data_IF_582515057127
#
_entry.id   IF_582515057127
#
_cell.length_a   1.000
_cell.length_b   1.000
_cell.length_c   1.000
_cell.angle_alpha   90.00
_cell.angle_beta   90.00
_cell.angle_gamma   90.00
#
_symmetry.space_group_name_H-M   'P 1'
#
loop_
_entity.id
_entity.type
_entity.pdbx_description
1 polymer ?
#
# COMPACT_ATOMS: atom_id res chain seq x y z
N UNK A 1 -21.55 22.33 36.03
CA UNK A 1 -19.28 21.84 35.80
C UNK A 1 -19.69 20.57 35.62
N UNK A 2 -20.32 19.57 36.00
CA UNK A 2 -20.12 18.25 35.99
C UNK A 2 -20.67 17.88 34.34
N UNK A 3 -21.26 18.42 34.01
CA UNK A 3 -21.83 18.17 32.89
C UNK A 3 -20.93 18.40 31.37
N UNK A 4 -19.69 19.98 31.59
CA UNK A 4 -18.82 19.93 31.02
C UNK A 4 -17.69 18.99 30.31
N UNK A 5 -17.43 18.84 31.85
CA UNK A 5 -15.87 17.85 32.00
C UNK A 5 -16.67 16.16 31.23
N UNK A 6 -17.68 15.54 31.57
CA UNK A 6 -18.32 14.86 30.92
C UNK A 6 -18.81 14.52 29.24
N UNK A 7 -18.56 15.70 28.59
CA UNK A 7 -18.28 16.25 27.14
C UNK A 7 -16.73 16.42 26.91
N UNK A 8 -16.19 16.89 27.30
CA UNK A 8 -14.74 17.00 27.38
C UNK A 8 -14.02 15.01 26.93
N UNK A 9 -14.45 14.37 28.00
CA UNK A 9 -13.60 12.88 28.20
C UNK A 9 -14.25 12.37 26.59
N UNK A 10 -15.29 12.47 25.84
CA UNK A 10 -16.03 11.63 25.21
C UNK A 10 -15.36 11.75 23.76
N UNK A 11 -14.38 13.21 23.49
CA UNK A 11 -13.30 13.17 22.65
C UNK A 11 -11.86 12.70 22.48
N UNK A 12 -11.48 11.89 23.42
CA UNK A 12 -10.37 11.46 23.52
C UNK A 12 -10.60 10.01 23.34
N UNK A 13 -11.54 9.25 22.70
CA UNK A 13 -11.65 7.61 22.30
C UNK A 13 -10.27 7.81 20.97
N UNK A 14 -9.42 6.84 21.10
CA UNK A 14 -8.44 6.72 20.05
C UNK A 14 -9.54 6.53 18.85
N UNK A 15 -9.67 7.05 17.64
CA UNK A 15 -9.95 5.98 16.68
C UNK A 15 -8.90 4.94 16.02
N UNK A 16 -9.28 3.77 16.29
CA UNK A 16 -8.15 2.48 15.95
C UNK A 16 -8.60 2.38 14.79
N UNK A 17 -7.53 2.97 13.92
CA UNK A 17 -7.93 2.55 12.71
C UNK A 17 -7.78 1.00 12.52
N UNK A 18 -8.92 0.33 11.56
CA UNK A 18 -9.20 -0.78 11.69
C UNK A 18 -8.26 -1.21 10.32
N UNK A 19 -7.46 -2.24 10.69
CA UNK A 19 -6.80 -3.10 8.86
C UNK A 19 -8.02 -3.32 8.00
N UNK A 20 -7.86 -3.30 7.04
CA UNK A 20 -8.49 -3.24 5.95
C UNK A 20 -8.57 -4.76 5.50
N UNK A 21 -10.18 -5.27 5.63
CA UNK A 21 -10.70 -7.17 5.57
C UNK A 21 -10.48 -7.19 4.03
N UNK A 22 -9.89 -8.35 3.92
CA UNK A 22 -10.06 -9.45 2.55
C UNK A 22 -11.05 -8.99 1.32
N UNK A 23 -12.13 -8.42 2.19
CA UNK A 23 -13.60 -7.80 0.80
C UNK A 23 -13.00 -6.47 0.69
N UNK A 24 -11.98 -5.88 1.80
CA UNK A 24 -12.11 -4.56 0.85
C UNK A 24 -10.56 -4.26 0.33
N UNK A 25 -10.04 -5.23 0.46
CA UNK A 25 -9.00 -5.24 -0.86
C UNK A 25 -8.78 -5.89 -1.97
N UNK A 26 -9.71 -6.55 -1.85
CA UNK A 26 -10.31 -7.37 -3.21
C UNK A 26 -11.05 -5.57 -3.87
N UNK A 27 -12.19 -4.98 -3.18
CA UNK A 27 -12.73 -4.03 -3.57
C UNK A 27 -11.49 -2.93 -4.13
N UNK A 28 -10.86 -2.63 -3.64
CA UNK A 28 -9.76 -1.65 -3.72
C UNK A 28 -8.45 -2.35 -4.86
N UNK A 29 -8.55 -3.50 -4.94
CA UNK A 29 -7.61 -3.79 -6.38
C UNK A 29 -8.66 -3.92 -7.25
N UNK A 30 -9.80 -4.22 -7.31
CA UNK A 30 -10.48 -3.82 -8.45
C UNK A 30 -11.19 -2.70 -8.96
N UNK A 31 -11.24 -1.49 -8.19
CA UNK A 31 -11.65 -0.36 -8.20
C UNK A 31 -9.90 0.33 -9.09
N UNK A 32 -8.66 0.13 -8.17
CA UNK A 32 -7.28 0.39 -9.12
C UNK A 32 -7.17 -0.24 -10.55
N UNK A 33 -7.00 -1.63 -10.56
CA UNK A 33 -6.71 -1.92 -11.63
C UNK A 33 -7.42 -2.35 -12.31
N UNK A 34 -9.01 -2.30 -12.23
CA UNK A 34 -9.88 -2.94 -13.39
C UNK A 34 -10.65 -4.52 -12.89
N UNK A 35 -9.61 -4.81 -11.84
CA UNK A 35 -10.09 -6.48 -11.27
C UNK A 35 -8.92 -7.31 -10.43
N UNK A 36 -9.09 -8.15 -9.72
CA UNK A 36 -8.60 -8.58 -8.63
C UNK A 36 -7.99 -9.60 -8.95
N UNK A 37 -6.98 -10.08 -9.06
CA UNK A 37 -6.34 -11.23 -9.92
C UNK A 37 -5.08 -11.57 -8.67
N UNK A 38 -4.51 -12.81 -8.84
CA UNK A 38 -2.92 -13.33 -8.46
C UNK A 38 -2.16 -12.84 -8.19
N UNK A 39 -1.41 -11.15 -9.13
CA UNK A 39 -0.64 -10.58 -9.05
C UNK A 39 -0.93 -9.23 -8.58
N UNK A 40 -2.11 -9.19 -8.19
CA UNK A 40 -2.62 -8.02 -7.34
C UNK A 40 -2.28 -8.07 -6.19
N UNK A 41 -3.14 -9.42 -5.64
CA UNK A 41 -2.78 -9.65 -4.35
C UNK A 41 -1.64 -10.30 -3.80
N UNK A 42 -0.95 -10.46 -4.46
CA UNK A 42 0.99 -10.94 -4.06
C UNK A 42 1.09 -9.40 -4.03
N UNK A 43 0.74 -8.09 -4.82
CA UNK A 43 1.26 -6.89 -4.79
C UNK A 43 0.84 -6.76 -3.55
N UNK A 44 -0.19 -6.46 -2.96
CA UNK A 44 -0.99 -6.35 -1.58
C UNK A 44 0.14 -7.07 -0.16
N UNK A 45 0.36 -8.15 -0.39
CA UNK A 45 1.22 -9.07 0.36
C UNK A 45 2.52 -8.25 0.66
N UNK A 46 2.96 -8.23 -0.30
CA UNK A 46 4.71 -7.61 -0.84
C UNK A 46 4.49 -6.11 -0.20
N UNK A 47 3.53 -5.26 -0.35
CA UNK A 47 3.57 -3.92 0.53
C UNK A 47 3.27 -4.39 1.99
N UNK A 48 2.60 -5.16 2.19
CA UNK A 48 2.02 -4.87 3.47
C UNK A 48 2.84 -5.78 4.50
N UNK A 49 4.16 -6.42 3.83
CA UNK A 49 5.19 -6.56 4.87
C UNK A 49 6.40 -5.75 4.89
N UNK A 50 6.22 -4.77 3.51
CA UNK A 50 7.28 -3.87 3.60
C UNK A 50 7.06 -3.26 4.81
N UNK A 51 6.00 -2.46 4.99
CA UNK A 51 5.19 -1.66 5.76
C UNK A 51 5.71 -2.51 7.43
N UNK A 52 5.14 -3.37 7.28
CA UNK A 52 5.66 -4.37 8.93
C UNK A 52 7.08 -3.72 9.35
N UNK A 53 7.78 -4.60 8.05
CA UNK A 53 9.34 -4.16 8.42
C UNK A 53 10.09 -3.56 8.45
N UNK A 54 9.36 -2.17 7.98
CA UNK A 54 9.99 -1.25 7.68
C UNK A 54 9.56 -0.29 8.93
N UNK A 55 8.44 -0.66 9.63
CA UNK A 55 8.07 -0.31 10.97
C UNK A 55 7.18 1.23 10.06
N UNK A 56 6.54 1.29 8.94
CA UNK A 56 6.54 2.13 8.36
C UNK A 56 4.45 2.77 8.62
N UNK A 57 4.91 4.28 8.37
CA UNK A 57 3.38 4.83 8.67
C UNK A 57 2.85 4.74 7.30
N UNK A 58 1.62 4.84 6.91
CA UNK A 58 0.86 4.90 5.94
C UNK A 58 1.28 6.21 5.14
N UNK A 59 1.65 5.76 3.66
CA UNK A 59 2.44 7.19 2.90
C UNK A 59 3.55 7.62 3.11
N UNK A 60 4.38 7.32 3.87
CA UNK A 60 5.88 7.12 4.16
C UNK A 60 6.78 6.33 3.52
N UNK A 61 6.26 5.48 2.68
CA UNK A 61 7.07 4.40 1.81
C UNK A 61 7.45 5.39 0.64
N UNK A 62 8.41 5.28 0.48
CA UNK A 62 8.94 5.54 -1.50
C UNK A 62 8.98 4.33 -2.01
N UNK A 63 8.26 3.42 -3.10
CA UNK A 63 8.56 2.83 -4.12
C UNK A 63 9.36 3.03 -5.33
N UNK A 64 9.96 1.79 -5.19
CA UNK A 64 10.53 1.85 -6.79
C UNK A 64 10.21 0.39 -7.07
N UNK A 65 9.83 0.30 -8.41
CA UNK A 65 9.35 -0.95 -9.01
C UNK A 65 10.29 -1.14 -10.02
N UNK A 66 10.62 -1.81 -10.35
CA UNK A 66 11.55 -2.38 -11.61
C UNK A 66 10.62 -3.60 -12.40
N UNK A 67 10.15 -3.25 -13.40
CA UNK A 67 9.25 -3.99 -14.18
C UNK A 67 9.95 -5.02 -15.04
N UNK A 68 9.71 -6.27 -15.58
CA UNK A 68 10.36 -7.32 -16.35
C UNK A 68 10.35 -6.69 -17.40
N UNK A 69 11.45 -7.45 -18.17
CA UNK A 69 11.03 -6.59 -19.83
C UNK A 69 10.72 -8.36 -20.76
N UNK A 70 10.99 -9.49 -20.04
CA UNK A 70 10.25 -10.33 -20.55
C UNK A 70 9.00 -10.92 -20.31
N UNK A 71 8.75 -10.18 -19.26
CA UNK A 71 7.42 -10.68 -18.47
C UNK A 71 6.43 -9.87 -18.06
N UNK A 72 6.23 -8.40 -18.68
CA UNK A 72 6.24 -6.77 -18.16
C UNK A 72 4.65 -7.48 -17.04
N UNK A 73 4.72 -7.20 -16.10
CA UNK A 73 3.40 -7.06 -15.04
C UNK A 73 2.77 -5.74 -13.81
N UNK A 74 2.33 -4.86 -14.36
CA UNK A 74 2.45 -3.60 -13.98
C UNK A 74 1.32 -4.29 -12.38
N UNK A 75 0.57 -5.01 -12.52
CA UNK A 75 -0.41 -5.88 -10.93
C UNK A 75 0.16 -5.56 -10.17
N UNK A 76 1.52 -5.82 -9.85
CA UNK A 76 2.28 -6.25 -8.61
C UNK A 76 2.46 -4.41 -8.12
N UNK A 77 2.54 -3.80 -8.98
CA UNK A 77 3.06 -2.32 -8.19
C UNK A 77 1.46 -1.62 -8.06
N UNK A 78 0.52 -1.76 -8.67
CA UNK A 78 -1.05 -1.20 -8.40
C UNK A 78 -1.08 -2.10 -6.68
N UNK A 79 -0.77 -3.33 -6.50
CA UNK A 79 -1.38 -4.03 -5.09
C UNK A 79 -0.16 -3.42 -4.37
N UNK A 80 1.21 -3.07 -4.29
CA UNK A 80 1.75 -2.35 -3.52
C UNK A 80 1.70 -1.34 -2.94
N UNK A 81 1.23 -0.24 -4.10
CA UNK A 81 0.62 1.02 -4.26
C UNK A 81 -0.16 1.21 -3.06
N UNK A 82 -1.36 0.24 -3.65
CA UNK A 82 -2.74 0.07 -2.33
C UNK A 82 -2.21 -0.51 -0.94
N UNK A 83 -1.28 -0.84 -0.46
CA UNK A 83 -0.86 -1.11 0.84
C UNK A 83 -0.30 -0.67 1.19
N UNK A 84 0.66 0.07 0.42
CA UNK A 84 1.56 1.62 1.10
C UNK A 84 0.73 2.70 1.32
N UNK A 85 -0.15 3.19 0.24
CA UNK A 85 -0.62 4.34 0.12
C UNK A 85 0.85 4.91 -0.89
N UNK A 86 1.55 4.59 -1.37
CA UNK A 86 2.96 4.77 -2.26
C UNK A 86 1.60 5.55 -3.68
N UNK A 87 2.31 6.79 -4.44
CA UNK A 87 1.21 6.99 -5.63
C UNK A 87 2.09 7.30 -6.79
N UNK A 88 2.09 6.94 -8.18
CA UNK A 88 2.67 8.05 -8.70
C UNK A 88 2.38 9.72 -9.01
N UNK A 89 0.86 10.18 -8.57
CA UNK A 89 0.37 11.35 -8.15
C UNK A 89 1.74 12.17 -7.00
N UNK A 90 1.79 11.12 -6.05
CA UNK A 90 2.83 12.25 -4.91
C UNK A 90 4.15 11.80 -5.15
N UNK A 91 4.47 11.20 -6.44
CA UNK A 91 5.66 11.35 -6.79
C UNK A 91 5.94 9.91 -5.75
N UNK A 92 5.87 8.72 -4.99
CA UNK A 92 5.57 7.85 -4.24
C UNK A 92 6.19 6.68 -4.74
N UNK A 93 5.22 6.63 -5.87
CA UNK A 93 5.39 5.21 -6.81
C UNK A 93 6.20 5.44 -8.15
N UNK A 94 7.59 5.18 -8.62
CA UNK A 94 8.35 5.19 -9.41
C UNK A 94 8.44 3.75 -10.38
N UNK A 95 8.14 3.51 -11.49
CA UNK A 95 7.83 2.18 -12.29
C UNK A 95 9.16 2.04 -13.33
N UNK A 96 10.04 1.32 -13.27
CA UNK A 96 11.35 1.62 -14.47
C UNK A 96 11.62 0.32 -15.00
N UNK A 97 11.65 0.15 -16.52
CA UNK A 97 11.73 -0.88 -17.04
C UNK A 97 12.88 -1.34 -16.92
N UNK A 98 13.93 -2.19 -16.72
CA UNK A 98 15.05 -2.48 -16.33
C UNK A 98 15.59 -4.18 -17.21
N UNK A 99 16.60 -4.05 -18.38
CA UNK A 99 17.44 -4.98 -18.91
C UNK A 99 17.38 -5.77 -17.56
N UNK A 100 17.04 -7.49 -18.08
CA UNK A 100 17.15 -8.57 -17.05
C UNK A 100 18.40 -8.58 -16.39
N UNK A 101 19.34 -7.77 -15.58
CA UNK A 101 20.51 -8.46 -14.91
C UNK A 101 19.96 -8.56 -13.02
N UNK A 102 19.55 -9.36 -12.61
CA UNK A 102 18.92 -9.81 -11.16
C UNK A 102 17.68 -8.78 -10.91
N UNK A 103 16.70 -9.10 -10.28
CA UNK A 103 15.83 -8.44 -9.52
C UNK A 103 16.38 -8.08 -8.35
N UNK A 104 16.50 -6.35 -8.13
CA UNK A 104 17.14 -5.93 -6.95
C UNK A 104 15.81 -5.39 -6.71
N UNK A 105 15.10 -5.13 -5.54
CA UNK A 105 14.19 -4.55 -4.81
C UNK A 105 15.23 -3.89 -3.78
N UNK A 106 15.32 -2.49 -4.11
CA UNK A 106 15.63 -1.71 -2.89
C UNK A 106 14.72 -0.51 -2.85
N UNK A 107 14.79 -1.07 -1.11
CA UNK A 107 13.41 0.10 -0.73
C UNK A 107 14.45 1.00 -0.14
N UNK A 108 14.12 2.22 -0.37
CA UNK A 108 15.05 3.21 0.23
C UNK A 108 14.42 4.11 1.48
#
# INVERSE_FOLDING_TARGET
MLRAFLLALAILLPVTASAETPEEWITLGARVHGGFGSFISLGVKIGLDAVRRLDAKPRTLTVLYYDSDSSPCACFADGISIATYASVGQGTLTMRRKKPRRATLRLL
#
